data_IF_701228720242
#
_entry.id   IF_701228720242
#
_cell.length_a   1.000
_cell.length_b   1.000
_cell.length_c   1.000
_cell.angle_alpha   90.00
_cell.angle_beta   90.00
_cell.angle_gamma   90.00
#
_symmetry.space_group_name_H-M   'P 1'
#
loop_
_entity.id
_entity.type
_entity.pdbx_description
1 polymer ?
#
# COMPACT_ATOMS: atom_id res chain seq x y z
N UNK A 1 -14.47 28.44 -18.55
CA UNK A 1 -14.39 28.32 -17.17
C UNK A 1 -14.87 27.06 -16.72
N UNK A 2 -14.01 26.36 -15.88
CA UNK A 2 -13.46 25.16 -15.54
C UNK A 2 -13.41 25.66 -13.79
N UNK A 3 -14.46 25.97 -13.42
CA UNK A 3 -13.92 25.81 -11.86
C UNK A 3 -14.99 24.57 -11.66
N UNK A 4 -13.81 23.37 -11.76
CA UNK A 4 -14.10 21.95 -10.89
C UNK A 4 -13.63 22.55 -9.51
N UNK A 5 -14.69 22.04 -8.45
CA UNK A 5 -14.22 22.11 -7.17
C UNK A 5 -13.35 21.52 -6.51
N UNK A 6 -12.25 22.33 -5.70
CA UNK A 6 -10.82 22.38 -5.40
C UNK A 6 -11.03 20.72 -4.88
N UNK A 7 -12.11 20.17 -4.23
CA UNK A 7 -12.12 18.72 -3.60
C UNK A 7 -12.60 17.78 -4.69
N UNK A 8 -13.09 17.95 -5.85
CA UNK A 8 -13.42 16.94 -6.69
C UNK A 8 -11.99 16.80 -7.75
N UNK A 9 -11.23 17.66 -8.43
CA UNK A 9 -10.01 18.07 -8.66
C UNK A 9 -9.04 17.32 -7.51
N UNK A 10 -9.02 17.68 -6.20
CA UNK A 10 -8.11 16.73 -5.75
C UNK A 10 -8.14 14.89 -5.24
N UNK A 11 -10.04 14.86 -5.35
CA UNK A 11 -10.50 13.87 -5.43
C UNK A 11 -9.79 12.87 -6.39
N UNK A 12 -10.04 13.17 -7.73
CA UNK A 12 -9.30 12.98 -9.46
C UNK A 12 -8.28 12.49 -9.34
N UNK A 13 -7.20 13.59 -8.58
CA UNK A 13 -5.78 13.17 -8.48
C UNK A 13 -5.16 12.22 -7.81
N UNK A 14 -5.79 12.14 -6.49
CA UNK A 14 -5.40 10.83 -5.46
C UNK A 14 -6.01 9.78 -6.02
N UNK A 15 -7.21 9.41 -6.99
CA UNK A 15 -7.95 8.42 -7.41
C UNK A 15 -7.04 7.81 -8.40
N UNK A 16 -6.39 8.78 -9.22
CA UNK A 16 -5.15 8.37 -10.32
C UNK A 16 -4.58 8.09 -9.51
N UNK A 17 -3.83 8.61 -8.66
CA UNK A 17 -2.48 7.91 -8.06
C UNK A 17 -2.36 6.34 -7.67
N UNK A 18 -3.72 5.88 -6.67
CA UNK A 18 -3.69 4.92 -6.20
C UNK A 18 -4.33 3.75 -7.47
N UNK A 19 -4.73 4.36 -8.41
CA UNK A 19 -5.61 3.49 -9.60
C UNK A 19 -4.04 2.72 -10.51
N UNK A 20 -3.67 4.45 -11.42
CA UNK A 20 -2.77 3.52 -12.23
C UNK A 20 -1.25 2.84 -11.42
N UNK A 21 -1.34 2.85 -10.82
CA UNK A 21 -0.10 1.92 -10.24
C UNK A 21 -0.23 0.70 -9.99
N UNK A 22 -1.62 0.21 -9.38
CA UNK A 22 -2.51 -0.72 -9.22
C UNK A 22 -2.66 -1.49 -10.60
N UNK A 23 -3.34 -0.68 -11.57
CA UNK A 23 -3.48 -1.14 -12.98
C UNK A 23 -2.49 -1.96 -13.69
N UNK A 24 -0.98 -1.33 -13.61
CA UNK A 24 -0.34 -1.94 -14.08
C UNK A 24 0.63 -3.01 -13.43
N UNK A 25 0.43 -2.91 -12.19
CA UNK A 25 0.95 -4.41 -11.24
C UNK A 25 -0.05 -5.25 -12.04
N UNK A 26 -1.51 -5.21 -12.08
CA UNK A 26 -1.83 -6.28 -12.63
C UNK A 26 -1.94 -7.13 -13.81
N UNK A 27 -2.02 -5.53 -14.65
CA UNK A 27 -1.55 -6.12 -16.15
C UNK A 27 0.08 -6.71 -16.37
N UNK A 28 1.05 -6.35 -15.35
CA UNK A 28 2.37 -7.67 -15.21
C UNK A 28 1.91 -8.45 -14.76
N UNK A 29 0.60 -9.15 -14.41
CA UNK A 29 0.50 -10.59 -14.02
C UNK A 29 -0.33 -11.17 -14.76
N UNK A 30 0.44 -12.96 -15.85
CA UNK A 30 -0.35 -13.44 -16.52
C UNK A 30 -1.65 -13.75 -15.83
N UNK A 31 -1.56 -13.99 -15.08
CA UNK A 31 -3.16 -14.43 -14.59
C UNK A 31 -3.99 -13.29 -13.25
N UNK A 32 -5.06 -12.54 -14.54
CA UNK A 32 -5.94 -12.21 -13.92
C UNK A 32 -6.66 -12.42 -12.35
N UNK A 33 -6.91 -13.77 -12.69
CA UNK A 33 -8.32 -13.67 -11.34
C UNK A 33 -7.32 -14.59 -10.34
N UNK A 34 -6.08 -14.34 -10.29
CA UNK A 34 -5.75 -14.66 -8.83
C UNK A 34 -6.43 -14.17 -7.14
N UNK A 35 -6.49 -14.87 -6.66
CA UNK A 35 -6.48 -14.12 -4.89
C UNK A 35 -6.26 -13.50 -4.41
N UNK A 36 -4.41 -13.09 -4.76
CA UNK A 36 -4.01 -12.07 -4.58
C UNK A 36 -4.21 -10.64 -5.48
N UNK A 37 -4.79 -10.67 -6.44
CA UNK A 37 -5.69 -9.91 -7.43
C UNK A 37 -6.93 -9.20 -6.99
N UNK A 38 -7.45 -10.28 -6.84
CA UNK A 38 -9.32 -9.88 -5.95
C UNK A 38 -8.83 -8.96 -4.59
N UNK A 39 -8.26 -9.33 -4.04
CA UNK A 39 -7.80 -8.24 -2.93
C UNK A 39 -6.78 -7.36 -3.06
N UNK A 40 -6.06 -7.16 -4.14
CA UNK A 40 -5.75 -6.12 -4.60
C UNK A 40 -6.80 -4.93 -5.14
N UNK A 41 -7.82 -5.28 -5.81
CA UNK A 41 -9.03 -4.45 -6.52
C UNK A 41 -9.81 -4.10 -5.05
N UNK A 42 -10.32 -5.06 -4.27
CA UNK A 42 -10.98 -4.68 -2.37
C UNK A 42 -9.91 -3.38 -2.19
N UNK A 43 -8.71 -3.57 -1.93
CA UNK A 43 -7.65 -2.85 -1.12
C UNK A 43 -8.04 -1.54 -1.65
N UNK A 44 -7.82 -1.20 -3.20
CA UNK A 44 -8.27 0.02 -4.29
C UNK A 44 -9.74 0.40 -4.26
N UNK A 45 -10.70 -0.28 -4.39
CA UNK A 45 -12.19 -0.17 -3.73
C UNK A 45 -12.49 0.54 -2.53
N UNK A 46 -12.13 0.09 -1.48
CA UNK A 46 -12.11 0.06 -0.21
C UNK A 46 -11.29 1.81 0.05
N UNK A 47 -9.73 2.04 -0.45
CA UNK A 47 -9.55 3.21 -0.74
C UNK A 47 -10.10 4.21 -1.53
N UNK A 48 -10.51 3.67 -2.63
CA UNK A 48 -11.38 4.85 -3.28
C UNK A 48 -12.51 5.26 -2.54
N UNK A 49 -13.39 4.62 -1.73
CA UNK A 49 -14.15 4.91 -1.08
C UNK A 49 -13.83 5.66 0.48
N UNK A 50 -12.91 5.61 0.77
CA UNK A 50 -12.77 6.31 2.06
C UNK A 50 -12.34 7.56 1.14
N UNK A 51 -11.60 7.57 0.30
CA UNK A 51 -11.04 8.56 -0.50
C UNK A 51 -11.89 9.87 -0.58
N UNK A 52 -13.70 9.40 -1.13
CA UNK A 52 -15.05 9.84 -1.72
C UNK A 52 -15.70 10.66 0.22
N UNK A 53 -15.14 9.62 1.37
CA UNK A 53 -15.80 9.79 2.48
C UNK A 53 -14.95 11.05 2.23
N UNK A 54 -13.42 11.25 2.49
CA UNK A 54 -12.58 12.13 3.28
C UNK A 54 -13.20 13.67 2.44
N UNK A 55 -13.06 13.69 0.64
CA UNK A 55 -13.29 14.81 0.02
C UNK A 55 -15.02 15.01 -0.16
N UNK A 56 -16.23 14.21 0.21
CA UNK A 56 -17.49 14.59 0.06
C UNK A 56 -18.07 14.45 1.50
N UNK A 57 -17.62 13.65 2.20
CA UNK A 57 -18.47 13.29 3.37
C UNK A 57 -17.93 13.99 4.48
N UNK A 58 -17.80 15.11 4.66
CA UNK A 58 -17.10 15.85 5.49
C UNK A 58 -18.12 16.46 6.91
N UNK A 59 -17.40 16.05 7.98
CA UNK A 59 -18.19 16.67 9.04
C UNK A 59 -19.28 18.19 9.00
N UNK A 60 -20.43 18.25 9.22
CA UNK A 60 -20.75 19.76 8.95
C UNK A 60 -20.35 20.33 10.29
N UNK A 61 -19.71 21.63 9.96
CA UNK A 61 -19.34 22.78 10.88
C UNK A 61 -19.64 23.93 10.62
N UNK A 62 -20.41 24.72 11.51
CA UNK A 62 -21.36 26.37 10.94
C UNK A 62 -20.07 27.16 11.07
N UNK A 63 -19.32 27.52 12.16
CA UNK A 63 -18.47 28.30 12.30
C UNK A 63 -16.74 27.79 11.38
N UNK A 64 -17.03 27.11 10.84
CA UNK A 64 -16.02 26.82 9.40
C UNK A 64 -16.71 27.26 8.44
N UNK A 65 -17.91 26.96 8.16
CA UNK A 65 -18.08 27.45 6.84
C UNK A 65 -18.82 28.77 6.57
N UNK A 66 -18.95 29.17 7.77
CA UNK A 66 -19.41 30.24 8.04
C UNK A 66 -18.45 31.71 7.93
N UNK A 67 -17.19 31.09 8.71
CA UNK A 67 -15.87 31.75 8.65
C UNK A 67 -16.37 32.48 10.01
N UNK A 68 -16.98 32.32 10.82
CA UNK A 68 -17.03 33.12 12.14
C UNK A 68 -16.57 32.81 13.34
N UNK A 69 -16.47 33.34 14.12
CA UNK A 69 -15.87 33.09 15.58
C UNK A 69 -16.46 32.26 16.17
N UNK A 70 -15.91 31.52 17.34
CA UNK A 70 -16.51 30.28 18.27
C UNK A 70 -17.51 31.68 19.34
N UNK A 71 -16.60 32.65 19.20
CA UNK A 71 -17.04 33.70 20.34
C UNK A 71 -18.36 34.35 20.24
N UNK A 72 -18.90 34.77 18.64
CA UNK A 72 -20.01 35.34 18.06
C UNK A 72 -20.90 35.16 18.64
N UNK A 73 -22.48 36.22 19.24
CA UNK A 73 -23.46 35.81 20.10
C UNK A 73 -24.33 35.29 19.07
N UNK A 74 -25.36 34.61 19.60
CA UNK A 74 -26.26 33.70 19.29
C UNK A 74 -27.09 34.66 18.13
N UNK A 75 -27.57 36.06 18.42
CA UNK A 75 -28.50 36.97 17.43
C UNK A 75 -27.51 36.67 15.88
N UNK A 76 -25.85 37.08 16.16
CA UNK A 76 -25.52 37.34 15.16
C UNK A 76 -25.42 36.05 14.06
N UNK A 77 -25.53 35.18 14.96
CA UNK A 77 -24.73 33.77 13.87
C UNK A 77 -26.07 33.55 13.10
N UNK A 78 -27.35 33.64 13.97
CA UNK A 78 -28.33 33.74 13.24
C UNK A 78 -29.18 34.58 11.92
N UNK A 79 -29.06 35.73 12.30
CA UNK A 79 -28.69 36.74 11.20
C UNK A 79 -27.84 36.54 9.85
N UNK A 80 -26.82 36.14 10.11
CA UNK A 80 -25.87 35.55 9.01
C UNK A 80 -26.30 34.12 8.16
N UNK A 81 -27.12 33.40 9.23
CA UNK A 81 -27.62 32.27 8.73
C UNK A 81 -28.66 32.10 7.51
N UNK A 82 -29.77 33.49 8.20
CA UNK A 82 -31.31 33.82 7.45
C UNK A 82 -30.22 34.60 6.49
N UNK A 83 -29.19 35.31 6.16
CA UNK A 83 -29.01 36.18 5.05
C UNK A 83 -27.99 35.25 4.11
N UNK A 84 -27.45 34.39 4.34
CA UNK A 84 -27.07 33.13 3.63
C UNK A 84 -28.18 32.34 2.94
N UNK A 85 -28.98 32.55 3.59
CA UNK A 85 -30.24 31.73 2.90
C UNK A 85 -31.04 32.30 2.00
N UNK A 86 -30.82 33.41 1.95
CA UNK A 86 -31.65 34.40 1.12
C UNK A 86 -33.20 34.69 2.20
N UNK A 87 -33.04 34.44 2.97
CA UNK A 87 -34.58 34.65 3.97
C UNK A 87 -34.96 35.66 4.53
N UNK A 88 -35.54 36.21 5.01
CA UNK A 88 -36.19 37.56 5.53
C UNK A 88 -35.76 37.11 7.14
N UNK A 89 -35.36 38.48 8.12
CA UNK A 89 -34.90 38.07 9.49
C UNK A 89 -36.03 37.47 10.22
N UNK A 90 -37.04 37.32 10.25
CA UNK A 90 -38.23 36.77 10.86
C UNK A 90 -38.30 35.39 10.17
N UNK A 91 -37.95 34.97 9.54
CA UNK A 91 -38.17 33.47 8.34
C UNK A 91 -37.84 32.28 10.14
N UNK A 92 -38.25 31.54 10.04
CA UNK A 92 -38.24 30.32 11.08
C UNK A 92 -37.15 29.20 10.19
N UNK A 93 -36.37 29.36 11.30
CA UNK A 93 -35.42 28.09 10.88
C UNK A 93 -35.58 26.77 10.99
N UNK A 94 -34.80 25.67 10.55
CA UNK A 94 -35.20 24.22 10.77
C UNK A 94 -35.43 23.68 12.26
N UNK A 95 -36.22 23.23 12.54
CA UNK A 95 -36.19 22.80 14.24
C UNK A 95 -34.85 22.36 14.93
N UNK A 96 -34.09 21.73 13.73
CA UNK A 96 -32.43 21.20 14.47
C UNK A 96 -31.65 22.02 14.79
N UNK A 97 -31.83 23.22 13.75
CA UNK A 97 -30.80 24.20 13.64
C UNK A 97 -31.32 25.16 15.00
N UNK A 98 -32.92 24.88 15.17
CA UNK A 98 -32.59 26.27 16.10
C UNK A 98 -33.00 25.24 17.56
N UNK A 99 -32.64 24.63 17.53
CA UNK A 99 -32.53 23.27 18.72
C UNK A 99 -30.52 23.81 18.94
N UNK A 100 -30.00 23.54 17.76
CA UNK A 100 -28.15 23.40 18.08
C UNK A 100 -28.18 25.24 18.55
N UNK A 101 -28.73 26.09 17.96
CA UNK A 101 -28.72 27.59 18.16
C UNK A 101 -28.93 27.42 19.86
N UNK A 102 -29.69 27.17 19.90
CA UNK A 102 -30.39 27.27 21.83
C UNK A 102 -29.36 26.59 22.97
N UNK A 103 -28.46 25.48 22.23
CA UNK A 103 -27.72 24.97 23.21
C UNK A 103 -26.50 25.93 23.04
N UNK A 104 -26.24 26.34 21.54
CA UNK A 104 -24.69 26.90 21.63
C UNK A 104 -25.33 28.45 22.37
N UNK A 105 -26.08 28.72 23.16
CA UNK A 105 -25.86 29.80 23.89
C UNK A 105 -25.51 30.04 25.26
N UNK A 106 -24.91 28.84 25.62
CA UNK A 106 -24.11 28.68 26.69
C UNK A 106 -22.37 28.42 26.47
N UNK A 107 -22.13 29.06 27.05
CA UNK A 107 -19.98 28.64 26.95
C UNK A 107 -19.57 27.48 26.86
N UNK A 108 -20.38 26.31 28.05
CA UNK A 108 -20.09 25.31 28.37
C UNK A 108 -20.07 24.22 26.64
N UNK A 109 -21.86 24.65 26.81
CA UNK A 109 -21.80 23.73 25.75
C UNK A 109 -21.25 24.43 24.18
N UNK A 110 -20.58 25.59 24.09
CA UNK A 110 -19.56 25.57 22.49
C UNK A 110 -18.27 24.99 23.00
N UNK A 111 -18.12 24.59 24.48
CA UNK A 111 -17.20 23.90 24.36
C UNK A 111 -17.26 22.25 23.98
N UNK A 112 -18.44 21.75 23.97
CA UNK A 112 -18.86 20.76 23.91
C UNK A 112 -19.18 20.31 22.49
N UNK A 113 -19.08 21.39 21.90
CA UNK A 113 -19.13 21.57 20.30
C UNK A 113 -17.66 21.26 19.74
N UNK A 114 -17.07 22.09 20.14
CA UNK A 114 -15.97 22.05 19.99
C UNK A 114 -14.99 20.53 19.62
N UNK A 115 -15.27 19.50 20.84
CA UNK A 115 -15.01 18.24 21.16
C UNK A 115 -15.72 16.78 20.21
N UNK A 116 -17.15 17.10 19.94
CA UNK A 116 -17.78 16.13 19.37
C UNK A 116 -18.46 16.57 18.25
N UNK A 117 -18.68 17.97 18.19
CA UNK A 117 -18.85 18.22 16.83
C UNK A 117 -20.28 18.59 16.70
N UNK A 118 -20.88 19.14 15.54
CA UNK A 118 -22.78 19.80 15.19
C UNK A 118 -23.61 18.19 15.40
N UNK A 119 -23.11 17.33 14.93
CA UNK A 119 -23.81 16.19 14.52
C UNK A 119 -24.53 15.55 15.93
N UNK A 120 -23.67 15.27 17.33
CA UNK A 120 -23.85 14.94 18.74
C UNK A 120 -24.83 15.99 19.33
N UNK A 121 -24.53 17.34 18.83
CA UNK A 121 -25.45 18.61 19.84
C UNK A 121 -26.66 18.77 19.05
N UNK A 122 -26.82 18.27 18.00
CA UNK A 122 -28.17 18.25 17.08
C UNK A 122 -28.92 17.00 17.34
N UNK A 123 -28.05 15.87 17.27
CA UNK A 123 -29.37 14.63 17.30
C UNK A 123 -29.30 14.36 18.85
N UNK A 124 -28.55 14.29 19.73
CA UNK A 124 -29.26 14.38 21.28
C UNK A 124 -29.93 14.68 22.09
N UNK A 125 -31.21 14.38 21.66
CA UNK A 125 -32.12 15.51 22.62
C UNK A 125 -31.88 15.12 24.42
N UNK A 126 -31.47 14.56 24.64
CA UNK A 126 -31.12 13.81 26.26
C UNK A 126 -29.89 14.33 26.70
N UNK A 127 -28.96 14.49 26.43
CA UNK A 127 -28.08 14.84 26.22
C UNK A 127 -27.84 16.14 27.03
N UNK A 128 -26.94 16.17 28.31
CA UNK A 128 -26.73 17.54 29.56
C UNK A 128 -25.24 17.72 29.90
N UNK A 129 -24.87 16.65 30.32
CA UNK A 129 -23.86 16.27 30.83
C UNK A 129 -22.53 15.60 29.65
N UNK A 130 -21.26 16.33 30.08
CA UNK A 130 -19.97 15.23 29.22
C UNK A 130 -19.97 14.26 29.10
N UNK A 131 -20.52 13.00 29.86
CA UNK A 131 -20.45 11.75 29.67
C UNK A 131 -21.89 10.98 28.60
N UNK A 132 -22.73 12.05 29.10
CA UNK A 132 -23.79 11.50 28.19
C UNK A 132 -23.26 11.65 26.36
N UNK A 133 -22.78 12.93 26.12
CA UNK A 133 -22.15 12.99 24.90
C UNK A 133 -21.52 12.43 24.16
N UNK A 134 -20.29 11.84 25.04
CA UNK A 134 -19.39 11.07 25.19
C UNK A 134 -20.09 9.36 24.72
N UNK A 135 -20.90 9.15 25.38
CA UNK A 135 -21.68 7.79 24.72
C UNK A 135 -22.47 7.65 24.29
N UNK A 136 -23.25 9.01 23.79
CA UNK A 136 -23.88 9.38 22.31
C UNK A 136 -22.83 9.08 20.78
N UNK A 137 -21.64 9.60 21.08
CA UNK A 137 -20.67 9.65 20.25
C UNK A 137 -20.15 8.33 19.53
N UNK A 138 -19.79 7.52 20.72
CA UNK A 138 -18.63 6.63 21.10
C UNK A 138 -18.88 5.67 20.11
N UNK A 139 -20.13 4.91 20.21
CA UNK A 139 -20.83 3.65 19.20
C UNK A 139 -20.59 4.24 17.64
N UNK A 140 -20.92 5.64 16.98
CA UNK A 140 -20.38 5.54 15.34
C UNK A 140 -18.83 6.06 15.82
N UNK A 141 -17.93 5.70 16.41
CA UNK A 141 -16.87 6.11 16.37
C UNK A 141 -16.35 4.22 16.04
N UNK A 142 -16.62 3.23 16.84
CA UNK A 142 -16.03 2.09 17.52
C UNK A 142 -16.94 1.80 15.80
N UNK A 143 -17.90 1.86 15.35
CA UNK A 143 -18.43 1.05 14.17
C UNK A 143 -17.05 0.92 13.32
N UNK A 144 -16.93 2.48 13.20
CA UNK A 144 -15.64 2.89 12.53
C UNK A 144 -14.72 1.68 12.24
N UNK A 145 -14.37 1.50 13.50
CA UNK A 145 -13.10 1.02 13.76
C UNK A 145 -13.46 -0.92 13.60
N UNK A 146 -14.08 -1.58 14.34
CA UNK A 146 -15.27 -2.51 13.93
C UNK A 146 -14.86 -2.51 12.24
N UNK A 147 -15.61 -2.21 11.33
CA UNK A 147 -15.54 -2.03 9.93
C UNK A 147 -14.26 -2.04 9.73
N UNK A 148 -13.22 -1.59 9.22
CA UNK A 148 -12.05 -1.51 9.61
C UNK A 148 -11.26 -3.10 9.92
N UNK A 149 -11.43 -3.49 11.18
CA UNK A 149 -10.80 -4.47 11.65
C UNK A 149 -11.03 -5.65 10.84
N UNK A 150 -12.84 -5.37 10.09
CA UNK A 150 -13.28 -6.49 9.10
C UNK A 150 -12.21 -6.46 8.00
N UNK A 151 -12.35 -5.47 7.16
CA UNK A 151 -11.04 -5.01 5.88
C UNK A 151 -9.87 -5.49 6.22
N UNK A 152 -9.23 -5.24 7.42
CA UNK A 152 -7.85 -5.63 7.60
C UNK A 152 -7.93 -7.18 7.80
N UNK A 153 -8.89 -7.68 8.13
CA UNK A 153 -8.89 -8.94 8.38
C UNK A 153 -9.60 -10.08 7.35
N UNK A 154 -10.66 -9.50 6.29
CA UNK A 154 -9.91 -9.85 4.98
C UNK A 154 -8.61 -10.02 4.22
N UNK A 155 -7.69 -9.09 4.21
CA UNK A 155 -6.54 -8.48 3.60
C UNK A 155 -5.81 -9.64 4.45
N UNK A 156 -5.73 -9.91 5.63
CA UNK A 156 -4.95 -10.65 6.49
C UNK A 156 -4.98 -12.19 6.55
N UNK A 157 -6.43 -12.30 5.62
CA UNK A 157 -6.77 -14.08 5.85
C UNK A 157 -5.67 -15.27 5.38
N UNK A 158 -5.87 -16.33 5.87
CA UNK A 158 -5.16 -17.48 5.76
C UNK A 158 -4.62 -17.73 4.02
N UNK A 159 -3.54 -17.94 3.45
CA UNK A 159 -3.68 -18.06 2.19
C UNK A 159 -3.22 -16.72 1.28
N UNK A 160 -3.33 -16.07 1.95
CA UNK A 160 -3.30 -14.08 1.31
C UNK A 160 -1.62 -13.76 1.64
N UNK A 161 -0.92 -14.76 2.41
CA UNK A 161 0.51 -14.47 2.85
C UNK A 161 0.63 -13.31 3.64
N UNK A 162 -0.27 -12.88 4.39
CA UNK A 162 -0.20 -11.95 5.37
C UNK A 162 -0.29 -11.54 6.42
N UNK A 163 -0.86 -13.03 6.65
CA UNK A 163 -1.59 -13.28 8.11
C UNK A 163 -0.05 -12.85 9.39
N UNK A 164 0.86 -12.87 9.46
CA UNK A 164 1.81 -12.65 10.34
C UNK A 164 1.91 -10.57 10.78
N UNK A 165 1.11 -10.18 9.49
CA UNK A 165 1.16 -8.52 9.70
C UNK A 165 -0.23 -8.46 10.54
N UNK A 166 -1.29 -9.17 10.66
CA UNK A 166 -2.37 -9.59 11.30
C UNK A 166 -2.45 -9.01 12.26
N UNK A 167 -1.55 -9.15 13.76
CA UNK A 167 -2.00 -8.69 15.03
C UNK A 167 -1.29 -7.73 14.77
N UNK A 168 -0.08 -7.22 14.12
CA UNK A 168 0.40 -5.75 14.34
C UNK A 168 -0.58 -4.79 13.50
N UNK A 169 -1.26 -4.62 12.77
CA UNK A 169 -2.30 -4.62 12.12
C UNK A 169 -3.56 -3.60 12.81
N UNK A 170 -4.07 -5.10 13.18
CA UNK A 170 -4.97 -4.64 14.40
C UNK A 170 -4.64 -4.16 15.73
N UNK A 171 -3.49 -4.91 16.20
CA UNK A 171 -3.00 -3.75 17.42
C UNK A 171 -2.67 -2.38 17.21
N UNK A 172 -1.80 -1.90 15.92
CA UNK A 172 -2.27 -0.60 15.80
C UNK A 172 -3.54 0.27 15.58
N UNK A 173 -4.40 -0.54 15.01
CA UNK A 173 -6.07 -0.33 15.19
C UNK A 173 -6.51 -0.17 16.50
N UNK A 174 -6.17 -0.79 17.28
CA UNK A 174 -6.93 -0.76 18.73
C UNK A 174 -5.83 0.06 19.22
N UNK A 175 -4.74 0.55 19.40
CA UNK A 175 -3.88 1.80 20.13
C UNK A 175 -4.57 3.08 19.49
N UNK A 176 -4.91 2.88 17.99
CA UNK A 176 -5.13 4.29 16.88
C UNK A 176 -6.83 4.14 18.18
N UNK A 177 -7.94 3.49 18.24
CA UNK A 177 -9.40 3.53 19.42
C UNK A 177 -8.48 4.22 20.34
N UNK A 178 -7.28 3.55 21.33
CA UNK A 178 -7.53 4.19 22.46
C UNK A 178 -6.80 5.68 22.54
N UNK A 179 -6.47 5.47 21.49
CA UNK A 179 -5.68 6.95 21.53
C UNK A 179 -6.48 8.34 21.19
N UNK A 180 -7.48 7.94 20.34
CA UNK A 180 -8.51 8.99 19.98
C UNK A 180 -9.46 9.21 21.26
N UNK A 181 -9.81 8.18 21.87
CA UNK A 181 -10.35 7.94 23.39
C UNK A 181 -10.15 8.74 23.75
N UNK A 182 -8.50 8.56 24.38
CA UNK A 182 -7.93 9.52 25.87
C UNK A 182 -7.59 10.60 25.37
N UNK A 183 -7.58 11.26 23.80
CA UNK A 183 -7.39 12.83 23.47
C UNK A 183 -8.65 13.02 23.83
N UNK A 184 -9.68 12.33 23.17
CA UNK A 184 -11.21 12.75 23.52
C UNK A 184 -11.70 12.91 25.18
N UNK A 185 -11.25 12.05 25.77
CA UNK A 185 -11.39 12.55 27.53
C UNK A 185 -10.00 13.67 28.00
N UNK A 186 -9.08 13.76 27.84
CA UNK A 186 -8.16 14.39 28.57
C UNK A 186 -7.72 16.04 28.02
N UNK A 187 -7.93 16.15 26.36
CA UNK A 187 -7.55 17.68 26.24
C UNK A 187 -8.49 18.50 26.80
N UNK A 188 -7.08 19.52 27.28
CA UNK A 188 -8.54 20.51 27.71
C UNK A 188 -8.72 21.82 26.53
N UNK A 189 -9.55 22.51 26.49
CA UNK A 189 -10.27 22.82 25.40
C UNK A 189 -9.81 24.42 25.16
N UNK A 190 -8.82 24.97 25.08
CA UNK A 190 -8.68 26.61 24.68
C UNK A 190 -9.27 27.51 23.82
N UNK A 191 -10.11 28.65 24.35
CA UNK A 191 -10.77 28.88 23.01
C UNK A 191 -10.30 30.65 23.76
N UNK A 192 -9.27 31.11 22.56
CA UNK A 192 -8.96 32.20 22.54
C UNK A 192 -9.63 34.07 22.87
N UNK A 193 -9.19 35.08 23.22
CA UNK A 193 -10.37 35.85 23.37
C UNK A 193 -10.98 36.26 22.34
N UNK A 194 -10.14 36.08 21.19
CA UNK A 194 -10.72 36.68 19.88
C UNK A 194 -11.57 35.54 18.95
N UNK A 195 -11.69 34.44 19.57
CA UNK A 195 -12.27 33.42 19.18
C UNK A 195 -12.05 32.61 17.25
N UNK A 196 -10.92 33.47 16.59
CA UNK A 196 -10.62 32.87 15.60
C UNK A 196 -9.70 31.81 16.04
N UNK A 197 -9.66 30.88 14.95
CA UNK A 197 -8.79 29.64 14.49
C UNK A 197 -9.31 29.05 15.47
N UNK A 198 -9.84 28.30 16.07
CA UNK A 198 -10.26 27.47 17.15
C UNK A 198 -9.92 26.12 16.06
N UNK A 199 -9.08 25.69 16.89
CA UNK A 199 -8.77 23.90 16.75
C UNK A 199 -10.73 23.28 17.03
N UNK A 200 -10.83 22.88 15.81
CA UNK A 200 -12.20 22.19 16.20
C UNK A 200 -12.00 20.31 16.25
N UNK A 201 -11.48 19.88 17.39
CA UNK A 201 -10.98 18.47 17.73
C UNK A 201 -11.68 17.43 17.01
N UNK A 202 -13.08 17.53 16.99
CA UNK A 202 -13.88 16.92 16.86
C UNK A 202 -13.45 16.66 15.32
N UNK A 203 -13.18 17.69 14.12
CA UNK A 203 -12.94 17.57 12.39
C UNK A 203 -11.64 17.03 12.36
N UNK A 204 -10.42 17.53 13.78
CA UNK A 204 -8.93 16.53 13.48
C UNK A 204 -9.29 15.54 14.08
N UNK A 205 -10.01 14.90 15.00
CA UNK A 205 -9.97 13.65 15.71
C UNK A 205 -10.59 12.45 13.82
N UNK A 206 -11.30 13.30 13.50
CA UNK A 206 -12.53 12.11 12.21
C UNK A 206 -11.28 12.54 10.74
N UNK A 207 -10.84 13.53 11.12
CA UNK A 207 -9.80 13.49 9.69
C UNK A 207 -8.96 12.38 9.72
N UNK A 208 -8.12 12.54 11.13
CA UNK A 208 -7.05 11.68 11.40
C UNK A 208 -7.51 10.26 11.53
N UNK A 209 -8.72 10.06 11.95
CA UNK A 209 -9.24 8.38 11.84
C UNK A 209 -9.54 8.04 10.49
N UNK A 210 -10.31 9.12 9.66
CA UNK A 210 -10.46 8.39 8.04
C UNK A 210 -8.83 8.16 7.35
N UNK A 211 -7.71 8.97 7.92
CA UNK A 211 -6.54 9.05 7.29
C UNK A 211 -6.11 7.25 7.74
N UNK A 212 -6.01 7.33 8.90
CA UNK A 212 -5.58 5.71 9.66
C UNK A 212 -6.34 4.93 8.41
N UNK A 213 -7.85 4.91 8.30
CA UNK A 213 -8.46 3.96 8.09
C UNK A 213 -7.94 3.40 6.69
N UNK A 214 -7.51 4.82 6.13
CA UNK A 214 -7.09 4.97 4.32
C UNK A 214 -5.91 4.07 3.84
N UNK A 215 -4.85 4.45 5.27
CA UNK A 215 -3.56 4.31 5.19
C UNK A 215 -2.97 2.69 5.61
N UNK A 216 -3.43 2.02 6.60
CA UNK A 216 -3.56 1.20 7.08
C UNK A 216 -3.57 -0.05 6.44
N UNK A 217 -4.42 -0.35 5.80
CA UNK A 217 -4.94 -1.44 4.82
C UNK A 217 -4.33 -1.01 3.24
N UNK A 218 -3.67 -0.08 3.22
CA UNK A 218 -2.59 0.11 2.15
C UNK A 218 -1.00 -0.01 2.55
N UNK A 219 -0.88 -0.08 3.60
CA UNK A 219 0.20 -0.76 4.37
C UNK A 219 0.42 -1.63 4.49
N UNK A 220 -0.27 -2.66 4.99
CA UNK A 220 -0.86 -3.79 5.64
C UNK A 220 -1.02 -4.98 3.97
N UNK A 221 -1.42 -4.46 2.56
CA UNK A 221 -1.55 -4.85 1.71
C UNK A 221 0.09 -4.81 0.91
N UNK A 222 0.96 -4.04 1.15
CA UNK A 222 2.42 -3.89 0.86
C UNK A 222 3.20 -4.69 1.13
N UNK A 223 3.10 -4.74 2.79
CA UNK A 223 3.90 -5.19 3.32
C UNK A 223 4.43 -6.66 2.58
N UNK A 224 5.61 -7.11 2.70
CA UNK A 224 6.36 -8.48 2.22
C UNK A 224 5.43 -9.27 2.69
N UNK A 225 5.40 -10.73 1.91
CA UNK A 225 4.73 -11.83 2.19
C UNK A 225 5.38 -12.50 3.43
N UNK A 226 4.79 -13.20 4.21
CA UNK A 226 5.02 -14.27 5.67
C UNK A 226 5.80 -15.45 4.61
N UNK A 227 6.92 -15.58 5.19
CA UNK A 227 7.71 -16.72 5.07
C UNK A 227 7.03 -18.31 4.97
N UNK A 228 6.85 -19.22 3.84
CA UNK A 228 6.41 -20.12 3.82
C UNK A 228 6.30 -20.64 5.03
N UNK A 229 5.43 -21.27 5.76
CA UNK A 229 5.37 -21.90 7.44
C UNK A 229 6.21 -23.25 7.32
N UNK A 230 6.87 -23.00 8.53
CA UNK A 230 7.88 -24.25 8.43
C UNK A 230 7.66 -25.90 8.33
N UNK A 231 6.21 -25.94 8.49
CA UNK A 231 4.81 -27.06 8.09
C UNK A 231 5.10 -27.50 6.45
N UNK A 232 5.04 -26.41 6.03
CA UNK A 232 5.40 -26.40 4.18
C UNK A 232 6.80 -27.02 3.69
N UNK A 233 7.84 -26.54 4.10
CA UNK A 233 9.33 -26.43 3.84
C UNK A 233 9.81 -27.74 4.53
N UNK A 234 9.17 -28.19 5.60
CA UNK A 234 9.40 -29.96 5.80
C UNK A 234 9.74 -30.69 4.43
N UNK A 235 8.25 -31.11 4.07
CA UNK A 235 8.44 -32.14 2.58
C UNK A 235 9.05 -31.68 1.83
N UNK A 236 9.04 -29.87 1.25
CA UNK A 236 10.13 -29.64 -0.02
C UNK A 236 11.58 -29.82 0.05
N UNK A 237 12.27 -29.62 1.67
CA UNK A 237 13.43 -29.87 1.64
C UNK A 237 13.58 -31.35 2.26
N UNK A 238 12.58 -32.35 2.86
CA UNK A 238 13.38 -33.89 2.50
C UNK A 238 13.35 -34.05 0.99
N UNK A 239 12.64 -33.29 0.48
CA UNK A 239 12.10 -33.95 -1.04
C UNK A 239 13.82 -33.57 -1.88
N UNK A 240 14.40 -32.50 -1.46
CA UNK A 240 15.35 -31.80 -2.33
C UNK A 240 16.70 -32.53 -1.74
N UNK A 241 16.10 -32.95 -0.42
CA UNK A 241 17.79 -33.81 0.30
C UNK A 241 17.69 -34.95 -0.45
N UNK A 242 16.51 -35.90 -0.88
CA UNK A 242 16.60 -37.22 -1.70
C UNK A 242 16.93 -36.87 -2.34
N UNK A 243 16.73 -36.33 -3.29
CA UNK A 243 17.11 -35.75 -4.95
C UNK A 243 18.96 -35.48 -4.78
N UNK A 244 19.35 -34.76 -3.90
CA UNK A 244 21.06 -34.41 -3.89
C UNK A 244 21.22 -35.04 -3.61
N UNK A 245 20.88 -36.53 -2.87
CA UNK A 245 21.67 -37.98 -2.01
C UNK A 245 21.84 -39.09 -3.56
N UNK A 246 21.03 -38.56 -4.03
CA UNK A 246 20.64 -39.70 -5.26
C UNK A 246 21.85 -39.09 -6.26
N UNK A 247 21.97 -37.83 -6.91
CA UNK A 247 23.01 -37.35 -7.42
C UNK A 247 24.33 -37.41 -6.64
N UNK A 248 24.44 -37.21 -5.40
CA UNK A 248 25.66 -37.83 -5.33
C UNK A 248 26.25 -39.71 -5.14
N UNK A 249 24.93 -40.34 -5.50
CA UNK A 249 25.49 -41.64 -5.93
C UNK A 249 25.80 -41.62 -7.06
N UNK A 250 25.16 -41.45 -7.97
CA UNK A 250 25.47 -41.35 -9.13
C UNK A 250 26.96 -40.66 -9.50
N UNK A 251 26.95 -39.46 -9.12
CA UNK A 251 28.26 -38.96 -9.28
C UNK A 251 29.91 -39.86 -8.52
N UNK A 252 29.38 -40.54 -7.80
CA UNK A 252 29.98 -41.53 -6.91
C UNK A 252 30.13 -43.18 -8.08
N UNK A 253 29.23 -43.28 -8.21
CA UNK A 253 29.20 -44.64 -9.26
C UNK A 253 29.55 -44.34 -10.43
N UNK A 254 29.67 -43.50 -10.82
CA UNK A 254 30.46 -42.40 -12.52
C UNK A 254 32.37 -42.38 -12.22
N UNK A 255 31.84 -41.94 -10.61
CA UNK A 255 33.69 -41.90 -10.40
C UNK A 255 34.26 -43.27 -10.52
N UNK A 256 34.20 -44.47 -9.22
CA UNK A 256 34.13 -45.65 -9.81
C UNK A 256 34.34 -46.21 -10.53
N UNK A 257 33.20 -46.12 -11.76
CA UNK A 257 33.43 -47.13 -13.19
C UNK A 257 34.17 -46.21 -14.34
N UNK A 258 34.51 -45.07 -14.32
CA UNK A 258 35.85 -44.12 -15.04
C UNK A 258 36.76 -44.95 -14.35
N UNK A 259 37.36 -45.01 -12.89
CA UNK A 259 38.46 -45.25 -12.39
C UNK A 259 38.60 -46.51 -12.47
N UNK A 260 37.62 -47.83 -12.90
CA UNK A 260 37.48 -49.21 -13.47
C UNK A 260 38.24 -49.01 -14.57
N UNK A 261 37.55 -48.44 -15.74
CA UNK A 261 37.93 -48.23 -16.69
C UNK A 261 39.22 -47.81 -16.97
N UNK A 262 39.47 -47.27 -16.50
CA UNK A 262 41.33 -46.72 -16.43
C UNK A 262 42.24 -47.75 -15.95
N UNK A 263 42.17 -48.78 -14.95
CA UNK A 263 42.45 -49.32 -14.87
C UNK A 263 42.95 -50.82 -15.89
N UNK A 264 42.00 -51.21 -16.46
CA UNK A 264 42.24 -52.20 -17.36
C UNK A 264 42.73 -51.54 -18.78
N UNK A 265 43.63 -52.37 -19.11
CA UNK A 265 44.51 -51.99 -20.08
C UNK A 265 43.60 -51.79 -21.58
N UNK A 266 42.85 -53.22 -21.61
CA UNK A 266 41.71 -53.23 -22.86
C UNK A 266 41.08 -52.11 -23.13
N UNK A 267 40.58 -51.70 -21.76
CA UNK A 267 39.01 -50.91 -22.01
C UNK A 267 39.99 -49.39 -22.00
N UNK A 268 40.77 -49.36 -21.48
CA UNK A 268 41.82 -47.89 -21.21
C UNK A 268 41.93 -47.25 -22.92
N UNK A 269 42.60 -48.54 -23.32
CA UNK A 269 42.59 -48.41 -24.80
C UNK A 269 41.62 -47.78 -25.41
N UNK A 270 40.97 -48.71 -26.05
CA UNK A 270 39.40 -48.00 -26.12
C UNK A 270 39.17 -46.65 -26.12
N UNK A 271 38.67 -46.53 -24.88
CA UNK A 271 38.58 -45.03 -24.49
C UNK A 271 39.27 -44.50 -25.01
N UNK A 272 40.87 -44.22 -25.14
CA UNK A 272 41.44 -43.78 -25.55
C UNK A 272 41.31 -42.99 -27.15
N UNK A 273 41.33 -44.47 -27.69
CA UNK A 273 41.28 -44.32 -29.49
C UNK A 273 39.77 -43.66 -29.38
N UNK A 274 38.36 -43.75 -28.44
CA UNK A 274 37.22 -43.07 -28.97
C UNK A 274 37.29 -41.50 -28.37
N UNK A 275 37.80 -41.04 -27.68
CA UNK A 275 38.21 -39.62 -27.60
C UNK A 275 39.40 -38.83 -28.15
N UNK A 276 40.02 -39.65 -28.96
CA UNK A 276 41.27 -38.93 -30.11
C UNK A 276 39.98 -38.89 -31.42
N UNK A 277 39.33 -40.25 -31.77
CA UNK A 277 38.10 -39.63 -32.61
C UNK A 277 37.12 -38.84 -32.65
N UNK A 278 37.21 -38.48 -31.33
CA UNK A 278 36.08 -37.46 -30.55
C UNK A 278 36.71 -36.47 -31.21
N UNK A 279 37.76 -35.89 -30.40
CA UNK A 279 38.79 -34.69 -30.54
C UNK A 279 38.91 -34.33 -32.06
N UNK A 280 39.33 -35.58 -32.90
CA UNK A 280 39.39 -35.27 -34.60
C UNK A 280 38.11 -35.14 -35.54
N UNK A 281 37.11 -35.20 -35.06
CA UNK A 281 35.65 -34.64 -35.73
C UNK A 281 35.49 -33.97 -34.85
N UNK A 282 35.74 -33.09 -33.35
CA UNK A 282 35.35 -31.98 -32.95
C UNK A 282 36.39 -30.90 -33.87
N UNK A 283 37.70 -31.08 -34.39
CA UNK A 283 38.58 -30.67 -35.09
C UNK A 283 38.12 -29.88 -36.43
N UNK A 284 37.64 -30.67 -37.22
CA UNK A 284 36.78 -31.33 -38.35
C UNK A 284 35.21 -30.23 -38.33
N UNK A 285 35.04 -30.36 -36.93
CA UNK A 285 33.29 -29.45 -37.00
C UNK A 285 34.11 -28.12 -36.29
N UNK A 286 35.40 -27.71 -35.89
CA UNK A 286 35.81 -26.24 -35.41
C UNK A 286 36.30 -25.46 -37.09
N UNK A 287 36.68 -26.54 -37.90
CA UNK A 287 37.76 -26.17 -38.74
C UNK A 287 36.58 -26.19 -39.83
N UNK A 288 35.45 -26.25 -40.21
CA UNK A 288 34.62 -25.88 -40.64
C UNK A 288 33.88 -24.69 -40.71
N UNK A 289 33.89 -23.76 -41.82
CA UNK A 289 33.01 -22.62 -42.22
C UNK A 289 31.80 -22.42 -41.62
N UNK A 290 31.06 -23.59 -42.18
CA UNK A 290 29.60 -23.50 -42.21
C UNK A 290 29.22 -23.57 -40.88
N UNK A 291 29.98 -24.48 -39.60
CA UNK A 291 29.72 -24.54 -38.53
C UNK A 291 30.23 -23.16 -37.79
N UNK A 292 30.99 -22.53 -38.02
CA UNK A 292 31.77 -21.19 -37.45
C UNK A 292 30.44 -19.85 -37.30
N UNK A 293 29.86 -19.90 -39.20
CA UNK A 293 28.86 -19.02 -39.19
C UNK A 293 27.56 -19.35 -38.76
N UNK A 294 27.44 -20.53 -38.59
CA UNK A 294 26.50 -21.16 -37.74
C UNK A 294 26.10 -21.00 -36.22
N UNK A 295 27.58 -20.81 -35.25
CA UNK A 295 27.93 -20.79 -33.93
C UNK A 295 27.71 -19.30 -34.01
N UNK A 296 28.83 -18.24 -35.28
CA UNK A 296 28.43 -17.16 -34.88
C UNK A 296 26.91 -16.44 -35.03
N UNK A 297 25.86 -17.09 -35.81
CA UNK A 297 24.66 -16.55 -35.87
C UNK A 297 24.07 -17.03 -34.14
N UNK A 298 24.30 -18.23 -33.70
CA UNK A 298 23.64 -18.64 -32.34
C UNK A 298 24.00 -17.95 -31.30
N UNK A 299 24.95 -16.92 -31.83
CA UNK A 299 26.17 -16.42 -30.84
C UNK A 299 26.96 -17.23 -29.53
N UNK A 300 27.34 -18.28 -30.21
CA UNK A 300 28.47 -19.17 -29.68
C UNK A 300 29.65 -19.20 -30.74
N UNK A 301 29.87 -17.92 -30.99
CA UNK A 301 31.01 -18.01 -32.10
C UNK A 301 32.40 -18.42 -31.21
N UNK A 302 33.78 -19.33 -31.61
CA UNK A 302 34.76 -19.86 -30.82
C UNK A 302 35.91 -19.01 -30.54
N UNK A 303 35.53 -17.90 -31.80
CA UNK A 303 36.47 -16.57 -31.96
C UNK A 303 37.07 -16.20 -30.67
N UNK A 304 35.86 -15.82 -29.53
CA UNK A 304 36.43 -15.44 -28.47
C UNK A 304 37.36 -15.56 -27.44
N UNK A 305 37.45 -16.98 -27.47
CA UNK A 305 38.09 -18.10 -26.63
C UNK A 305 39.74 -17.79 -26.58
N UNK A 306 40.54 -17.48 -27.97
CA UNK A 306 41.74 -16.89 -28.60
C UNK A 306 41.99 -15.66 -27.59
N UNK A 307 41.68 -14.62 -27.44
CA UNK A 307 41.79 -13.50 -26.93
C UNK A 307 41.56 -13.46 -25.23
N UNK A 308 41.62 -14.65 -24.59
CA UNK A 308 41.07 -14.48 -23.04
C UNK A 308 40.20 -14.04 -22.69
N UNK A 309 39.17 -13.34 -23.23
CA UNK A 309 37.89 -12.44 -22.72
C UNK A 309 36.81 -13.26 -23.04
N UNK A 310 35.75 -14.23 -21.76
CA UNK A 310 35.13 -14.45 -22.35
C UNK A 310 33.63 -13.72 -22.68
N UNK A 311 33.04 -14.23 -23.61
CA UNK A 311 31.89 -14.14 -24.70
C UNK A 311 31.02 -13.42 -24.36
N UNK A 312 30.74 -13.63 -22.60
CA UNK A 312 29.52 -12.74 -21.98
C UNK A 312 30.17 -11.19 -21.28
N UNK A 313 31.31 -11.32 -21.14
CA UNK A 313 32.05 -10.21 -20.21
C UNK A 313 31.57 -9.02 -21.06
N UNK A 314 32.02 -8.79 -22.97
CA UNK A 314 32.36 -7.53 -23.65
C UNK A 314 30.85 -7.11 -23.92
N UNK A 315 29.81 -8.10 -23.90
CA UNK A 315 28.65 -7.79 -24.43
C UNK A 315 27.98 -7.08 -23.15
N UNK A 316 28.02 -7.74 -22.28
CA UNK A 316 27.52 -7.02 -20.71
C UNK A 316 28.47 -6.00 -20.34
N UNK A 317 29.63 -5.84 -20.39
CA UNK A 317 29.99 -4.12 -20.20
C UNK A 317 29.62 -3.19 -21.23
N UNK A 318 29.71 -3.78 -22.55
CA UNK A 318 28.81 -2.83 -23.77
C UNK A 318 27.47 -2.19 -23.07
N UNK A 319 26.79 -3.39 -22.67
CA UNK A 319 25.23 -2.94 -22.37
C UNK A 319 25.69 -2.06 -21.30
N UNK A 320 26.52 -1.99 -20.37
CA UNK A 320 26.46 -1.46 -18.82
C UNK A 320 27.15 -0.40 -19.35
N UNK A 321 28.04 0.06 -20.06
CA UNK A 321 28.69 1.44 -21.02
C UNK A 321 27.53 2.33 -21.50
N UNK A 322 26.44 1.60 -22.28
CA UNK A 322 25.32 2.14 -22.87
C UNK A 322 24.55 2.38 -21.64
N UNK A 323 23.86 1.76 -20.50
CA UNK A 323 22.84 1.94 -19.35
C UNK A 323 24.04 3.25 -18.88
N UNK A 324 25.28 3.38 -18.42
CA UNK A 324 25.67 4.26 -17.92
C UNK A 324 25.82 5.83 -18.36
N UNK A 325 25.85 5.27 -20.03
CA UNK A 325 26.09 6.89 -20.70
C UNK A 325 24.59 7.19 -20.87
N UNK A 326 23.23 6.54 -20.49
CA UNK A 326 21.96 7.08 -20.72
C UNK A 326 21.74 7.77 -19.46
N UNK A 327 22.18 7.22 -17.96
CA UNK A 327 21.95 7.45 -16.64
C UNK A 327 22.76 8.66 -16.39
N UNK A 328 24.24 9.14 -17.15
CA UNK A 328 24.36 10.37 -17.09
C UNK A 328 23.97 11.84 -17.93
N UNK A 329 23.70 11.35 -19.47
CA UNK A 329 22.74 11.79 -19.91
C UNK A 329 21.53 12.47 -19.05
N UNK A 330 21.07 11.85 -18.70
CA UNK A 330 19.79 12.48 -17.81
C UNK A 330 19.55 12.41 -16.41
N UNK A 331 20.90 12.67 -15.96
CA UNK A 331 21.85 13.83 -15.03
C UNK A 331 21.77 15.20 -15.11
N UNK A 332 22.03 15.56 -16.74
CA UNK A 332 22.65 16.68 -17.18
C UNK A 332 20.97 17.78 -17.54
N UNK A 333 19.90 16.89 -17.77
CA UNK A 333 18.96 17.81 -17.88
C UNK A 333 17.66 18.36 -16.22
N UNK A 334 18.57 17.46 -15.40
CA UNK A 334 18.04 18.12 -14.12
C UNK A 334 18.69 19.07 -13.09
N UNK A 335 19.54 20.25 -13.78
CA UNK A 335 20.36 20.88 -13.40
C UNK A 335 20.38 22.52 -14.43
N UNK A 336 18.71 23.02 -15.15
CA UNK A 336 19.10 24.05 -15.04
C UNK A 336 17.72 24.73 -14.58
#
# INVERSE_FOLDING_TARGET
MVFTNASFDAFLILAIAIIVPTALYIRQQQHVWSSRNMLSIFVVAHSLYMLYVLTFRWPPNIFQRLHIPLTTPLDSIRATLLERAGLDGDAGLPKSLETLLSRLSSFDMRMLYVRFGQTALQDCEHCVTFDEYALFALPRALLGYVREAAVLGLITIKGSGRERWRTYAIGALVCTAVMEGYWITTVPIRIPQEGQDVLMWHDNLWLLRQLVFLLLPIIAHRMPNSPPSSATLAPTLTATRTEMERALSRLNSLRFSRGAVLRDPTLRAAATEWWERQRQEGEWARSDEGVRRMAARLGKGLEDAMDGQAPGESRLKKKAEEVTAFLTNDRTMCLV
#
